data_IF_392275387562
#
_entry.id   IF_392275387562
#
_cell.length_a   1.000
_cell.length_b   1.000
_cell.length_c   1.000
_cell.angle_alpha   90.00
_cell.angle_beta   90.00
_cell.angle_gamma   90.00
#
_symmetry.space_group_name_H-M   'P 1'
#
loop_
_entity.id
_entity.type
_entity.pdbx_description
1 polymer ?
#
# COMPACT_ATOMS: atom_id res chain seq x y z
N UNK A 1 5.72 -14.84 14.20
CA UNK A 1 5.93 -13.84 12.92
C UNK A 1 4.34 -14.02 12.04
N UNK A 2 3.02 -14.63 13.25
CA UNK A 2 1.81 -14.95 12.71
C UNK A 2 1.67 -13.37 11.51
N UNK A 3 1.44 -12.00 12.53
CA UNK A 3 0.97 -11.18 11.99
C UNK A 3 1.62 -10.51 11.21
N UNK A 4 2.91 -10.44 10.86
CA UNK A 4 3.52 -9.35 9.64
C UNK A 4 3.33 -9.66 8.59
N UNK A 5 2.98 -11.10 8.23
CA UNK A 5 3.05 -11.82 6.43
C UNK A 5 1.32 -12.27 6.42
N UNK A 6 0.82 -11.93 7.31
CA UNK A 6 -1.05 -12.22 7.32
C UNK A 6 -1.36 -11.36 6.29
N UNK A 7 -2.24 -11.57 5.72
CA UNK A 7 -2.74 -10.68 5.03
C UNK A 7 -4.21 -10.07 5.81
N UNK A 8 -4.91 -10.47 6.05
CA UNK A 8 -6.19 -10.63 6.87
C UNK A 8 -5.80 -10.68 8.74
N UNK A 9 -4.95 -11.15 9.22
CA UNK A 9 -5.10 -11.44 10.70
C UNK A 9 -4.24 -9.81 11.14
N UNK A 10 -4.40 -8.72 11.92
CA UNK A 10 -3.98 -8.24 12.35
C UNK A 10 -3.27 -8.11 14.04
N UNK A 11 -2.87 -7.54 14.19
CA UNK A 11 -1.49 -7.02 15.14
C UNK A 11 -2.79 -7.19 16.50
N UNK A 12 -2.45 -6.92 17.74
CA UNK A 12 -3.32 -6.89 18.69
C UNK A 12 -3.60 -4.69 19.18
N UNK A 13 -5.57 -4.85 19.27
CA UNK A 13 -5.23 -3.14 19.08
C UNK A 13 -4.54 -2.61 19.98
N UNK A 14 -4.02 -1.54 19.43
CA UNK A 14 -3.38 -0.52 20.59
C UNK A 14 -4.33 0.10 21.60
N UNK A 15 -3.64 0.02 22.68
CA UNK A 15 -4.88 0.98 23.78
C UNK A 15 -5.34 2.34 23.72
N UNK A 16 -6.31 3.08 23.49
CA UNK A 16 -6.12 4.21 23.42
C UNK A 16 -5.71 5.42 24.20
N UNK A 17 -5.04 6.38 24.17
CA UNK A 17 -4.51 7.40 24.94
C UNK A 17 -3.16 6.85 25.03
N UNK A 18 -2.68 5.56 25.15
CA UNK A 18 -1.56 5.13 25.35
C UNK A 18 -0.19 5.64 24.92
N UNK A 19 1.21 5.72 24.70
CA UNK A 19 2.04 6.40 24.39
C UNK A 19 2.34 6.82 22.92
N UNK A 20 1.88 5.45 22.78
CA UNK A 20 2.33 5.49 20.79
C UNK A 20 0.57 5.45 20.14
N UNK A 21 -0.31 5.65 20.44
CA UNK A 21 -1.47 5.40 20.04
C UNK A 21 -1.96 7.19 19.37
N UNK A 22 -2.70 7.14 18.26
CA UNK A 22 -2.70 7.90 17.56
C UNK A 22 -3.99 8.54 17.31
N UNK A 23 -5.09 8.23 18.43
CA UNK A 23 -6.47 8.12 18.12
C UNK A 23 -6.57 9.74 18.54
N UNK A 24 -6.03 10.46 19.62
CA UNK A 24 -6.42 11.90 19.96
C UNK A 24 -5.75 12.43 18.87
N UNK A 25 -4.59 12.25 18.05
CA UNK A 25 -3.83 13.56 17.13
C UNK A 25 -4.62 13.48 16.18
N UNK A 26 -4.32 15.66 16.51
CA UNK A 26 -5.28 16.19 15.69
C UNK A 26 -5.60 15.98 14.15
N UNK A 27 -4.40 15.59 13.87
CA UNK A 27 -4.24 14.98 11.85
C UNK A 27 -5.50 14.23 11.70
N UNK A 28 -6.12 13.45 12.73
CA UNK A 28 -6.83 12.51 12.47
C UNK A 28 -8.06 12.75 13.12
N UNK A 29 -8.62 14.08 13.75
CA UNK A 29 -9.66 14.21 14.09
C UNK A 29 -11.04 13.72 13.48
N UNK A 30 -11.18 13.98 12.00
CA UNK A 30 -12.38 14.35 10.98
C UNK A 30 -12.02 11.99 10.83
N UNK A 31 -11.41 11.28 11.43
CA UNK A 31 -11.78 9.78 11.06
C UNK A 31 -12.89 9.78 12.16
N UNK A 32 -12.95 9.63 13.08
CA UNK A 32 -14.19 9.77 14.06
C UNK A 32 -14.21 7.56 14.35
N UNK A 33 -15.17 7.22 13.87
CA UNK A 33 -15.11 5.39 14.26
C UNK A 33 -14.18 4.82 12.96
N UNK A 34 -14.23 5.64 12.04
CA UNK A 34 -12.92 4.92 11.23
C UNK A 34 -11.48 5.20 11.38
N UNK A 35 -10.95 5.18 12.51
CA UNK A 35 -9.85 5.50 13.26
C UNK A 35 -9.86 4.39 13.78
N UNK A 36 -8.67 3.57 13.04
CA UNK A 36 -8.21 1.97 13.77
C UNK A 36 -7.03 2.31 14.43
N UNK A 37 -7.55 1.30 15.63
CA UNK A 37 -6.56 0.94 16.41
C UNK A 37 -5.40 -0.24 15.99
N UNK A 38 -5.88 -1.27 15.08
CA UNK A 38 -4.76 -1.84 14.50
C UNK A 38 -5.39 -2.23 13.09
N UNK A 39 -4.12 -2.66 12.04
CA UNK A 39 -4.42 -2.84 10.84
C UNK A 39 -4.23 -3.82 10.33
N UNK A 40 -4.25 -5.05 10.02
CA UNK A 40 -3.66 -6.12 8.86
C UNK A 40 -3.69 -5.29 7.44
N UNK A 41 -2.98 -6.20 6.56
CA UNK A 41 -3.24 -5.77 5.04
C UNK A 41 -4.40 -5.32 4.51
N UNK A 42 -5.64 -6.27 4.60
CA UNK A 42 -6.45 -6.08 4.11
C UNK A 42 -7.64 -4.74 4.34
N UNK A 43 -7.35 -4.94 5.72
CA UNK A 43 -7.65 -3.13 6.20
C UNK A 43 -7.71 -1.79 5.64
N UNK A 44 -5.76 -2.41 4.97
CA UNK A 44 -5.14 -1.16 4.53
C UNK A 44 -6.16 -1.15 3.11
N UNK A 45 -6.09 -2.28 2.16
CA UNK A 45 -6.46 -2.42 1.00
C UNK A 45 -8.28 -1.39 1.12
N UNK A 46 -8.99 -1.90 2.29
CA UNK A 46 -10.35 -1.23 2.25
C UNK A 46 -10.14 0.04 2.22
N UNK A 47 -9.13 1.08 2.68
CA UNK A 47 -9.34 2.39 2.97
C UNK A 47 -8.43 3.23 1.84
N UNK A 48 -7.34 1.74 1.20
CA UNK A 48 -6.76 2.31 0.00
C UNK A 48 -7.64 2.44 -1.11
N UNK A 49 -7.92 1.97 -1.64
CA UNK A 49 -9.16 1.35 -2.98
C UNK A 49 -10.28 2.81 -2.79
N UNK A 50 -10.88 3.28 -1.81
CA UNK A 50 -11.28 4.44 -1.97
C UNK A 50 -10.42 5.33 -2.35
N UNK A 51 -9.66 6.33 -1.86
CA UNK A 51 -8.54 6.72 -2.11
C UNK A 51 -8.08 7.17 -3.62
N UNK A 52 -8.19 5.71 -4.37
CA UNK A 52 -7.82 5.43 -5.63
C UNK A 52 -8.51 5.89 -6.40
N UNK A 53 -9.87 5.39 -6.28
CA UNK A 53 -11.19 6.04 -7.34
C UNK A 53 -11.40 7.44 -6.80
N UNK A 54 -11.66 7.99 -5.82
CA UNK A 54 -12.50 8.83 -5.65
C UNK A 54 -11.28 10.46 -5.66
N UNK A 55 -10.21 9.81 -5.49
CA UNK A 55 -8.72 11.02 -5.66
C UNK A 55 -8.01 10.74 -6.63
N UNK A 56 -7.39 9.43 -7.04
CA UNK A 56 -6.04 9.51 -7.76
C UNK A 56 -7.14 9.38 -8.85
N UNK A 57 -8.11 8.50 -9.72
CA UNK A 57 -8.32 8.48 -10.52
C UNK A 57 -9.19 9.77 -11.35
N UNK A 58 -9.76 10.35 -10.58
CA UNK A 58 -10.04 12.06 -11.16
C UNK A 58 -9.29 12.83 -11.60
N UNK A 59 -7.46 13.00 -11.18
CA UNK A 59 -6.59 13.48 -11.51
C UNK A 59 -5.93 12.61 -12.78
N UNK A 60 -6.29 10.99 -13.01
CA UNK A 60 -5.91 10.63 -14.67
C UNK A 60 -6.36 11.15 -15.35
N UNK A 61 -8.05 11.33 -15.28
CA UNK A 61 -8.99 11.13 -15.90
C UNK A 61 -8.77 12.55 -17.06
N UNK A 62 -8.29 13.68 -16.36
CA UNK A 62 -8.23 15.06 -16.58
C UNK A 62 -6.20 14.70 -17.13
N UNK A 63 -5.65 13.91 -17.34
CA UNK A 63 -4.61 13.43 -18.52
C UNK A 63 -3.08 13.85 -17.34
N UNK A 64 -3.55 13.84 -15.80
CA UNK A 64 -2.66 14.52 -15.07
C UNK A 64 -1.38 13.20 -15.44
N UNK A 65 -0.26 13.38 -15.11
CA UNK A 65 0.87 12.23 -14.86
C UNK A 65 1.08 12.64 -13.01
N UNK A 66 0.19 11.48 -12.58
CA UNK A 66 0.15 11.93 -10.90
C UNK A 66 1.66 10.66 -10.27
N UNK A 67 1.96 11.61 -9.25
CA UNK A 67 3.11 10.50 -8.59
C UNK A 67 2.31 10.48 -7.19
N UNK A 68 2.92 8.82 -6.82
CA UNK A 68 2.06 8.36 -5.35
C UNK A 68 3.32 8.14 -4.70
N UNK A 69 3.36 9.24 -3.40
CA UNK A 69 4.96 9.14 -2.38
C UNK A 69 4.02 8.78 -1.26
N UNK A 70 4.28 7.32 -0.82
CA UNK A 70 3.79 6.60 0.13
C UNK A 70 4.40 5.57 0.95
N UNK A 71 3.56 4.58 1.35
CA UNK A 71 4.74 3.40 2.03
C UNK A 71 4.56 2.30 1.55
N UNK A 72 5.17 1.09 2.49
CA UNK A 72 5.53 -0.04 1.68
C UNK A 72 3.91 -0.73 1.55
N UNK A 73 2.73 -1.11 2.66
CA UNK A 73 1.62 -1.41 2.86
C UNK A 73 0.97 -0.56 1.91
N UNK A 74 0.64 0.54 1.96
CA UNK A 74 -0.07 1.33 1.04
C UNK A 74 -0.11 1.41 -0.32
N UNK A 75 1.40 1.34 -0.56
CA UNK A 75 1.77 0.67 -2.30
C UNK A 75 1.39 -0.72 -2.00
N UNK A 76 1.60 -1.56 -1.54
CA UNK A 76 1.41 -3.54 -1.91
C UNK A 76 -0.39 -3.37 -2.10
N UNK A 77 -0.89 -2.36 -1.09
CA UNK A 77 -2.41 -2.34 -1.47
C UNK A 77 -3.07 -2.39 -2.81
N UNK A 78 -2.36 -1.29 -3.17
CA UNK A 78 -2.87 -0.09 -4.63
C UNK A 78 -2.29 -1.16 -5.53
N UNK A 79 -0.91 -1.99 -5.48
CA UNK A 79 -0.73 -3.10 -6.72
C UNK A 79 -1.14 -4.12 -6.69
N UNK A 80 -2.20 -4.46 -5.37
CA UNK A 80 -3.22 -5.76 -5.21
C UNK A 80 -3.99 -5.05 -6.28
N UNK A 81 -4.64 -3.84 -5.65
CA UNK A 81 -5.29 -3.86 -6.70
C UNK A 81 -5.67 -3.55 -7.82
N UNK A 82 -4.47 -2.95 -8.81
CA UNK A 82 -4.15 -2.57 -10.10
C UNK A 82 -4.11 -4.20 -10.74
N UNK A 83 -3.11 -5.07 -9.96
CA UNK A 83 -2.75 -6.19 -10.97
C UNK A 83 -3.21 -7.14 -10.42
N UNK A 84 -4.93 -7.35 -9.62
CA UNK A 84 -5.49 -8.34 -9.68
C UNK A 84 -4.90 -9.16 -8.54
N UNK A 85 -3.84 -9.18 -7.85
CA UNK A 85 -3.31 -10.36 -6.95
C UNK A 85 -3.84 -10.54 -5.69
N UNK A 86 -3.98 -12.18 -5.92
CA UNK A 86 -5.02 -13.17 -4.94
C UNK A 86 -4.28 -12.83 -3.26
N UNK A 87 -4.70 -12.95 -2.78
CA UNK A 87 -5.12 -13.03 -1.05
C UNK A 87 -3.86 -13.51 -0.63
N UNK A 88 -3.18 -14.82 -1.30
CA UNK A 88 -2.22 -15.63 -0.85
C UNK A 88 -1.01 -14.96 -1.68
N UNK A 89 -0.68 -14.37 -2.92
CA UNK A 89 0.39 -14.35 -3.40
C UNK A 89 0.59 -13.01 -2.80
N UNK A 90 -0.03 -11.98 -2.11
CA UNK A 90 0.24 -10.59 -2.03
C UNK A 90 1.21 -10.69 -1.19
N UNK A 91 1.15 -11.58 -0.03
CA UNK A 91 2.07 -11.45 1.19
C UNK A 91 3.67 -11.88 0.74
N UNK A 92 3.70 -12.33 -0.84
CA UNK A 92 4.98 -12.34 -1.19
C UNK A 92 5.47 -11.32 -1.96
N UNK A 93 4.82 -10.74 -2.34
CA UNK A 93 5.00 -8.88 -2.78
C UNK A 93 6.26 -8.08 -2.13
N UNK A 94 6.85 -7.78 -2.78
CA UNK A 94 8.19 -6.88 -2.01
C UNK A 94 8.43 -5.71 -2.76
N UNK A 95 8.16 -4.71 -2.34
CA UNK A 95 8.33 -2.93 -3.08
C UNK A 95 9.35 -2.18 -2.66
N UNK A 96 10.57 -2.39 -3.53
CA UNK A 96 11.79 -1.34 -3.33
C UNK A 96 11.65 0.04 -2.90
N UNK A 97 12.71 0.24 -1.88
CA UNK A 97 12.33 1.64 -1.30
C UNK A 97 12.60 2.34 -2.32
N UNK A 98 12.48 4.21 -2.53
CA UNK A 98 13.23 4.94 -3.28
C UNK A 98 13.73 4.77 -4.54
N UNK A 99 12.38 3.78 -5.59
CA UNK A 99 12.59 3.41 -6.75
C UNK A 99 11.23 3.39 -7.46
N UNK A 100 11.36 4.49 -8.09
CA UNK A 100 9.49 4.73 -8.53
C UNK A 100 9.49 3.56 -9.73
N UNK A 101 7.91 3.11 -9.48
CA UNK A 101 7.41 2.37 -10.26
C UNK A 101 6.40 2.84 -11.16
N UNK A 102 6.23 2.94 -12.72
CA UNK A 102 5.34 3.34 -13.45
C UNK A 102 4.29 2.33 -13.58
N UNK A 103 3.66 2.97 -13.88
CA UNK A 103 1.95 2.16 -14.41
C UNK A 103 1.89 3.00 -15.86
N UNK A 104 1.34 2.24 -17.10
CA UNK A 104 0.76 2.67 -18.07
C UNK A 104 -0.65 1.91 -17.94
N UNK A 105 -1.98 2.91 -18.17
CA UNK A 105 -2.98 2.32 -17.76
C UNK A 105 -3.86 3.02 -18.89
N UNK A 106 -4.63 1.85 -19.54
CA UNK A 106 -5.63 1.97 -20.18
C UNK A 106 -6.92 2.37 -19.72
N UNK A 107 -7.99 2.88 -21.08
CA UNK A 107 -9.04 3.90 -20.41
C UNK A 107 -10.29 3.17 -19.29
N UNK A 108 -9.55 1.91 -18.88
CA UNK A 108 -10.46 1.54 -17.67
C UNK A 108 -9.45 1.88 -16.63
N UNK A 109 -8.73 2.75 -16.46
CA UNK A 109 -7.47 2.31 -15.71
C UNK A 109 -7.11 1.68 -15.20
N UNK A 110 -6.95 0.24 -15.86
CA UNK A 110 -6.09 -1.12 -15.94
C UNK A 110 -4.45 -1.13 -16.17
N UNK A 111 -3.81 -1.65 -15.54
CA UNK A 111 -2.46 -1.79 -16.00
C UNK A 111 -2.01 -2.44 -17.85
N UNK A 112 -2.07 -2.00 -18.83
CA UNK A 112 -1.46 -2.37 -19.68
C UNK A 112 -0.19 -2.78 -19.38
N UNK A 113 0.81 -3.32 -18.57
CA UNK A 113 1.52 -3.95 -18.20
C UNK A 113 1.79 -4.25 -16.39
N UNK A 114 0.72 -5.48 -15.98
CA UNK A 114 1.04 -5.72 -14.89
C UNK A 114 2.31 -5.89 -14.28
N UNK A 115 2.54 -5.26 -12.82
CA UNK A 115 3.40 -5.07 -12.48
C UNK A 115 4.62 -3.73 -12.69
N UNK A 116 3.65 -3.05 -13.55
CA UNK A 116 4.46 -2.18 -14.05
C UNK A 116 5.78 -2.23 -14.42
N UNK A 117 6.56 -1.34 -14.45
CA UNK A 117 8.08 -0.76 -15.21
C UNK A 117 8.90 -0.08 -13.91
N UNK A 118 10.09 -0.50 -12.80
CA UNK A 118 10.64 0.28 -12.49
C UNK A 118 11.77 1.44 -13.31
N UNK A 119 11.92 2.64 -12.74
CA UNK A 119 12.89 2.98 -13.97
C UNK A 119 14.37 2.95 -13.59
N UNK A 120 14.16 2.53 -12.80
CA UNK A 120 15.77 1.56 -12.59
C UNK A 120 15.75 0.22 -12.30
N UNK A 121 15.40 -0.80 -13.19
CA UNK A 121 15.27 -2.49 -12.75
C UNK A 121 16.31 -2.73 -12.12
N UNK A 122 17.43 -2.78 -12.61
CA UNK A 122 18.56 -2.60 -11.45
C UNK A 122 19.16 -2.73 -10.11
N UNK A 123 18.61 -1.55 -10.08
CA UNK A 123 18.43 -1.07 -8.61
C UNK A 123 17.29 -1.58 -7.55
N UNK A 124 16.10 -1.47 -8.62
CA UNK A 124 15.18 -2.79 -7.86
C UNK A 124 15.00 -4.03 -7.78
N UNK A 125 15.70 -4.61 -8.34
CA UNK A 125 16.05 -6.16 -8.17
C UNK A 125 16.77 -6.27 -7.20
N UNK A 126 17.84 -5.38 -6.54
CA UNK A 126 18.62 -5.59 -5.59
C UNK A 126 17.93 -5.04 -4.20
N UNK A 127 17.42 -4.09 -4.57
CA UNK A 127 16.63 -3.04 -3.10
C UNK A 127 15.04 -4.31 -2.88
N UNK A 128 14.85 -4.89 -3.74
CA UNK A 128 13.82 -6.02 -3.54
C UNK A 128 14.63 -7.50 -2.78
N UNK A 129 15.15 -7.52 -2.86
CA UNK A 129 16.40 -8.28 -2.24
C UNK A 129 16.66 -8.35 -0.91
N UNK A 130 16.85 -6.84 -0.38
CA UNK A 130 17.00 -6.36 0.47
C UNK A 130 15.79 -6.54 1.47
N UNK A 131 14.85 -5.77 1.02
CA UNK A 131 13.16 -6.06 1.68
C UNK A 131 13.19 -7.04 2.22
N UNK A 132 13.03 -8.09 1.03
CA UNK A 132 13.11 -9.60 1.88
C UNK A 132 13.40 -10.01 2.97
N UNK A 133 14.53 -9.45 3.38
CA UNK A 133 15.06 -9.86 4.06
C UNK A 133 15.25 -9.08 5.28
N UNK A 134 14.49 -8.05 5.46
CA UNK A 134 14.45 -7.28 6.73
C UNK A 134 13.11 -8.15 7.47
N UNK A 135 13.18 -7.89 8.66
CA UNK A 135 12.57 -8.70 9.72
C UNK A 135 12.84 -10.45 10.15
N UNK A 136 14.09 -10.94 9.39
CA UNK A 136 14.09 -12.42 9.44
C UNK A 136 15.93 -12.34 10.17
N UNK A 137 15.77 -10.90 11.65
CA UNK A 137 16.50 -11.28 12.56
C UNK A 137 15.71 -11.36 13.82
#
# INVERSE_FOLDING_TARGET
>A
MLWRRSYDTPPPAIEKGSEYSQDADARYADLGADMPLTECLKDVVLRMVPYWTESIIPDLKDGKTVLVTAHGNSLRALVKHLDGISDADIAGLNIPTGIPLLYELDSDFKPVKKGGEYLDPAAAAEAIKAVANQGKK
#
